data_IF_604270673985
#
_entry.id   IF_604270673985
#
_cell.length_a   1.000
_cell.length_b   1.000
_cell.length_c   1.000
_cell.angle_alpha   90.00
_cell.angle_beta   90.00
_cell.angle_gamma   90.00
#
_symmetry.space_group_name_H-M   'P 1'
#
loop_
_entity.id
_entity.type
_entity.pdbx_description
1 polymer ?
#
# COMPACT_ATOMS: atom_id res chain seq x y z
N UNK A 1 9.40 23.22 10.15
CA UNK A 1 9.68 21.79 11.02
C UNK A 1 8.39 21.24 11.34
N UNK A 2 8.36 19.58 11.24
CA UNK A 2 7.22 18.93 11.14
C UNK A 2 7.35 17.99 12.61
N UNK A 3 6.81 17.92 13.36
CA UNK A 3 7.14 17.41 15.19
C UNK A 3 7.62 15.45 14.49
N UNK A 4 8.54 14.88 15.50
CA UNK A 4 8.54 13.37 15.02
C UNK A 4 7.54 13.04 15.19
N UNK A 5 6.25 13.16 15.65
CA UNK A 5 5.19 12.62 15.46
C UNK A 5 4.28 12.96 14.16
N UNK A 6 4.54 13.84 13.67
CA UNK A 6 4.02 14.43 12.13
C UNK A 6 4.50 13.30 11.11
N UNK A 7 6.25 13.74 11.06
CA UNK A 7 6.72 12.63 10.14
C UNK A 7 6.45 11.25 10.29
N UNK A 8 6.49 10.51 11.60
CA UNK A 8 5.80 9.40 11.53
C UNK A 8 4.39 9.19 11.14
N UNK A 9 3.57 10.01 11.49
CA UNK A 9 1.88 9.70 10.79
C UNK A 9 1.88 9.84 9.26
N UNK A 10 2.61 10.99 8.50
CA UNK A 10 3.30 10.58 6.83
C UNK A 10 4.21 9.64 6.46
N UNK A 11 4.87 9.24 7.62
CA UNK A 11 5.46 7.65 7.15
C UNK A 11 5.06 6.42 6.97
N UNK A 12 3.43 6.50 8.02
CA UNK A 12 2.29 5.47 8.56
C UNK A 12 2.03 6.07 6.94
N UNK A 13 1.18 6.68 6.92
CA UNK A 13 0.06 7.01 5.84
C UNK A 13 0.39 6.81 4.28
N UNK A 14 1.89 7.12 3.97
CA UNK A 14 2.72 6.99 3.26
C UNK A 14 3.04 5.20 2.89
N UNK A 15 3.10 4.68 3.68
CA UNK A 15 3.57 2.92 3.87
C UNK A 15 2.04 2.54 4.09
N UNK A 16 1.23 2.70 4.20
CA UNK A 16 0.12 2.46 3.81
C UNK A 16 -0.69 2.24 2.29
N UNK A 17 -0.38 3.79 2.23
CA UNK A 17 -0.49 3.99 0.60
C UNK A 17 0.58 3.36 -0.54
N UNK A 18 1.57 3.06 -0.12
CA UNK A 18 3.04 2.38 -0.46
C UNK A 18 2.12 1.19 -1.24
N UNK A 19 1.21 0.23 -0.08
CA UNK A 19 1.25 -1.20 -0.07
C UNK A 19 -0.19 -1.27 -1.19
N UNK A 20 -0.39 -0.41 -1.39
CA UNK A 20 -1.73 -0.58 -2.42
C UNK A 20 -1.18 0.27 -3.73
N UNK A 21 -0.20 1.30 -3.76
CA UNK A 21 0.11 1.34 -5.11
C UNK A 21 1.79 2.36 -4.71
N UNK A 22 2.75 1.62 -4.58
CA UNK A 22 4.01 2.68 -4.59
C UNK A 22 4.76 3.49 -5.66
N UNK A 23 4.15 3.59 -6.37
CA UNK A 23 4.80 4.01 -7.84
C UNK A 23 3.71 5.50 -7.70
N UNK A 24 2.75 5.44 -7.61
CA UNK A 24 1.55 6.24 -7.65
C UNK A 24 2.07 7.22 -6.53
N UNK A 25 2.36 6.84 -4.91
CA UNK A 25 3.10 7.74 -3.84
C UNK A 25 4.11 8.59 -4.24
N UNK A 26 4.94 7.89 -4.70
CA UNK A 26 6.56 8.58 -4.78
C UNK A 26 6.13 9.89 -6.45
N UNK A 27 5.26 9.49 -6.79
CA UNK A 27 4.28 10.74 -7.62
C UNK A 27 3.78 11.81 -7.46
N UNK A 28 2.97 11.32 -6.34
CA UNK A 28 2.59 12.46 -5.46
C UNK A 28 3.33 13.02 -4.86
N UNK A 29 4.95 12.58 -3.60
CA UNK A 29 5.05 13.32 -2.92
C UNK A 29 6.03 14.23 -4.07
N UNK A 30 6.62 13.65 -5.10
CA UNK A 30 7.87 13.94 -5.66
C UNK A 30 7.31 15.41 -6.62
N UNK A 31 5.95 15.19 -6.94
CA UNK A 31 5.39 16.15 -7.25
C UNK A 31 4.97 17.28 -6.61
N UNK A 32 4.25 16.93 -5.33
CA UNK A 32 4.39 18.25 -4.54
C UNK A 32 5.44 18.81 -3.80
N UNK A 33 6.62 18.31 -4.06
CA UNK A 33 7.56 18.85 -3.95
C UNK A 33 7.86 19.92 -4.48
N UNK A 34 7.78 19.28 -5.83
CA UNK A 34 8.65 20.21 -7.51
C UNK A 34 7.29 21.35 -7.52
N UNK A 35 6.50 21.32 -7.11
CA UNK A 35 5.30 22.45 -7.32
C UNK A 35 5.05 23.39 -6.08
N UNK A 36 5.53 23.07 -5.09
CA UNK A 36 5.38 23.55 -3.84
C UNK A 36 6.26 23.64 -2.82
N UNK A 37 7.71 22.82 -2.96
CA UNK A 37 8.61 23.29 -2.09
C UNK A 37 8.57 23.05 -0.94
N UNK A 38 8.27 21.60 -0.49
CA UNK A 38 7.61 21.13 0.78
C UNK A 38 8.36 20.90 1.62
N UNK A 39 9.28 21.87 2.49
CA UNK A 39 10.27 21.65 3.00
C UNK A 39 10.52 19.96 3.67
N UNK A 40 9.53 19.72 4.20
CA UNK A 40 8.99 18.12 4.74
C UNK A 40 8.77 16.80 3.31
N UNK A 41 9.47 17.34 2.66
CA UNK A 41 9.06 16.03 1.65
C UNK A 41 10.54 15.84 1.07
N UNK A 42 11.91 15.25 0.89
CA UNK A 42 12.74 14.79 0.14
C UNK A 42 12.83 15.44 -1.16
N UNK A 43 13.48 16.24 -1.47
CA UNK A 43 14.09 16.96 -2.82
C UNK A 43 13.85 15.54 -4.27
N UNK A 44 14.89 14.25 -3.07
CA UNK A 44 14.90 13.32 -4.00
C UNK A 44 14.03 12.58 -4.65
N UNK A 45 13.09 12.25 -3.92
CA UNK A 45 11.64 12.25 -4.53
C UNK A 45 11.18 13.34 -6.55
N UNK A 46 11.51 14.52 -6.30
CA UNK A 46 10.85 15.47 -7.13
C UNK A 46 12.09 15.49 -8.07
N UNK A 47 13.17 14.44 -8.23
CA UNK A 47 14.41 13.94 -9.37
C UNK A 47 13.57 13.42 -10.78
N UNK A 48 13.59 14.78 -11.79
CA UNK A 48 12.96 13.71 -12.62
C UNK A 48 13.23 12.33 -13.84
N UNK A 49 14.76 11.77 -12.61
CA UNK A 49 15.18 10.57 -13.09
C UNK A 49 13.79 9.59 -12.20
N UNK A 50 13.71 10.14 -10.68
CA UNK A 50 12.87 9.41 -10.04
C UNK A 50 11.31 9.33 -10.72
N UNK A 51 10.76 10.16 -10.56
CA UNK A 51 9.69 10.74 -11.29
C UNK A 51 9.13 9.90 -12.70
N UNK A 52 10.67 10.37 -13.90
CA UNK A 52 10.26 8.97 -14.82
C UNK A 52 10.20 7.64 -14.66
N UNK A 53 10.76 6.92 -14.15
CA UNK A 53 10.75 5.92 -13.44
C UNK A 53 9.47 5.43 -12.52
N UNK A 54 9.00 6.16 -12.13
CA UNK A 54 8.04 5.78 -11.18
C UNK A 54 6.27 5.97 -11.72
N UNK A 55 6.64 7.19 -12.47
CA UNK A 55 5.50 7.06 -14.02
C UNK A 55 5.41 6.16 -14.84
N UNK A 56 6.28 5.56 -15.57
CA UNK A 56 6.98 4.17 -15.65
C UNK A 56 6.01 2.97 -15.69
N UNK A 57 6.70 2.25 -14.04
CA UNK A 57 5.91 1.93 -13.20
C UNK A 57 4.78 2.28 -12.40
N UNK A 58 4.10 2.87 -12.38
CA UNK A 58 2.33 3.42 -12.41
C UNK A 58 1.64 3.08 -13.42
N UNK A 59 2.34 3.66 -14.48
CA UNK A 59 1.26 3.15 -16.07
C UNK A 59 1.62 1.78 -16.36
N UNK A 60 2.44 1.05 -16.08
CA UNK A 60 2.47 -0.77 -16.28
C UNK A 60 1.41 -1.40 -14.86
N UNK A 61 1.56 -0.74 -14.00
CA UNK A 61 0.26 -1.29 -12.91
C UNK A 61 -0.70 -0.61 -13.49
N UNK A 62 -1.28 0.28 -13.43
CA UNK A 62 -2.16 0.77 -13.82
C UNK A 62 -2.99 -0.02 -15.47
N UNK A 63 -2.30 -0.35 -16.36
CA UNK A 63 -2.50 -1.70 -17.19
C UNK A 63 -2.48 -2.72 -16.73
N UNK A 64 -1.90 -3.79 -15.73
CA UNK A 64 -0.95 -4.65 -15.43
C UNK A 64 -2.71 -4.98 -14.69
N UNK A 65 -3.30 -4.26 -13.10
CA UNK A 65 -4.46 -4.05 -12.96
C UNK A 65 -5.73 -4.39 -13.41
N UNK A 66 -6.06 -4.53 -14.64
CA UNK A 66 -7.22 -4.23 -15.37
C UNK A 66 -7.21 -5.81 -16.16
N UNK A 67 -6.17 -6.37 -16.39
CA UNK A 67 -6.10 -8.03 -16.59
C UNK A 67 -5.59 -8.63 -15.74
N UNK A 68 -6.96 -9.59 -15.75
CA UNK A 68 -7.26 -10.65 -14.91
C UNK A 68 -5.99 -11.82 -14.61
N UNK A 69 -5.42 -11.90 -13.66
CA UNK A 69 -4.01 -12.92 -13.27
C UNK A 69 -2.97 -12.69 -13.50
N UNK A 70 -2.77 -11.52 -14.68
CA UNK A 70 -1.34 -9.83 -14.59
C UNK A 70 -0.91 -9.46 -13.41
N UNK A 71 -2.47 -8.92 -13.17
CA UNK A 71 -2.43 -8.25 -11.47
C UNK A 71 -2.07 -9.14 -10.51
N UNK A 72 -2.57 -10.45 -10.32
CA UNK A 72 -1.88 -11.01 -9.13
C UNK A 72 -0.41 -11.48 -9.59
N UNK A 73 -0.25 -11.32 -10.90
CA UNK A 73 1.40 -11.72 -10.75
C UNK A 73 2.40 -10.14 -10.38
N UNK A 74 1.93 -9.55 -11.12
CA UNK A 74 2.37 -7.75 -10.38
C UNK A 74 2.21 -7.94 -8.78
N UNK A 75 1.54 -8.22 -8.23
CA UNK A 75 1.00 -8.49 -6.67
C UNK A 75 2.28 -9.06 -6.07
N UNK A 76 2.24 -10.21 -6.73
CA UNK A 76 3.27 -11.19 -6.24
C UNK A 76 4.71 -10.50 -6.44
N UNK A 77 4.72 -10.27 -7.09
CA UNK A 77 6.63 -9.52 -7.59
C UNK A 77 6.41 -8.04 -6.26
N UNK A 78 5.18 -7.79 -6.36
CA UNK A 78 4.98 -5.95 -5.56
C UNK A 78 5.45 -6.50 -3.81
N UNK A 79 4.81 -7.62 -3.64
CA UNK A 79 5.37 -8.25 -2.28
C UNK A 79 6.35 -7.74 -1.57
N UNK A 80 7.65 -8.16 -2.61
CA UNK A 80 8.69 -7.45 -2.17
C UNK A 80 8.97 -5.73 -2.85
N UNK A 81 8.76 -5.56 -3.56
CA UNK A 81 8.93 -4.13 -4.04
C UNK A 81 8.06 -2.98 -3.15
N UNK A 82 6.85 -3.09 -2.78
CA UNK A 82 6.12 -2.15 -2.20
C UNK A 82 6.48 -1.85 -0.34
N UNK A 83 6.84 -2.94 0.03
CA UNK A 83 7.67 -2.71 1.85
C UNK A 83 9.04 -2.22 1.30
N UNK A 84 9.44 -2.16 0.71
CA UNK A 84 11.37 -1.62 0.46
C UNK A 84 10.94 -0.28 0.24
N UNK A 85 10.11 0.27 -0.79
CA UNK A 85 9.73 1.19 -0.98
C UNK A 85 9.12 1.77 0.28
N UNK A 86 8.17 1.64 0.47
CA UNK A 86 7.49 2.29 2.04
C UNK A 86 8.73 2.24 3.05
N UNK A 87 9.31 1.62 3.89
CA UNK A 87 10.06 1.37 3.81
C UNK A 87 11.63 2.78 3.79
N UNK A 88 11.81 2.90 2.22
CA UNK A 88 12.35 4.04 1.88
C UNK A 88 12.13 5.24 1.96
N UNK A 89 10.47 5.27 1.74
CA UNK A 89 10.05 6.49 1.71
C UNK A 89 9.88 6.88 2.96
N UNK A 90 9.49 5.81 4.50
CA UNK A 90 9.55 5.98 5.70
C UNK A 90 11.30 6.74 6.22
N UNK A 91 12.05 6.38 5.84
CA UNK A 91 13.71 6.75 5.81
C UNK A 91 13.94 8.11 5.76
N UNK A 92 12.88 8.58 4.55
CA UNK A 92 13.69 9.84 3.98
C UNK A 92 12.31 10.97 4.50
N UNK A 93 11.52 10.46 4.50
CA UNK A 93 10.77 11.50 5.41
C UNK A 93 10.72 11.59 7.03
N UNK A 94 11.51 11.08 7.47
CA UNK A 94 12.34 11.03 8.93
C UNK A 94 13.45 12.37 8.94
N UNK A 95 14.05 12.59 7.37
CA UNK A 95 14.91 13.73 7.78
C UNK A 95 16.25 13.67 8.57
N UNK A 96 16.52 14.59 9.08
CA UNK A 96 17.88 14.84 9.99
C UNK A 96 17.35 14.37 11.43
N UNK A 97 16.19 13.29 11.89
CA UNK A 97 16.33 12.44 12.64
C UNK A 97 17.12 11.91 13.21
N UNK A 98 17.01 11.59 14.58
CA UNK A 98 18.06 10.50 14.79
C UNK A 98 18.12 8.82 13.83
N UNK A 99 19.28 8.31 13.98
CA UNK A 99 19.34 7.39 13.58
C UNK A 99 18.31 6.05 13.86
N UNK A 100 18.10 5.85 15.46
CA UNK A 100 16.48 5.72 15.64
C UNK A 100 15.66 5.77 15.23
N UNK A 101 15.27 6.76 15.09
CA UNK A 101 13.92 7.33 14.55
C UNK A 101 13.76 7.40 12.95
N UNK A 102 14.62 7.39 12.34
CA UNK A 102 15.27 6.65 10.68
C UNK A 102 14.92 5.45 10.80
N UNK A 103 15.21 4.47 11.55
CA UNK A 103 14.86 3.12 11.61
C UNK A 103 13.24 2.69 12.13
N UNK A 104 13.30 3.40 12.98
CA UNK A 104 11.80 3.12 13.21
C UNK A 104 11.10 3.80 11.95
N UNK A 105 10.74 4.59 12.24
CA UNK A 105 9.96 5.49 10.54
C UNK A 105 10.14 4.10 9.28
N UNK A 106 11.41 4.03 9.07
CA UNK A 106 11.48 3.16 8.05
C UNK A 106 10.75 1.41 8.14
N UNK A 107 10.68 0.98 9.80
CA UNK A 107 9.61 0.11 9.90
C UNK A 107 8.19 0.00 9.84
N UNK A 108 7.81 1.22 10.26
CA UNK A 108 6.55 2.07 10.14
C UNK A 108 6.21 2.05 8.93
N UNK A 109 7.02 2.31 7.78
CA UNK A 109 6.68 2.35 6.36
C UNK A 109 6.23 1.79 5.97
N UNK A 110 7.66 0.57 6.02
CA UNK A 110 7.88 -0.77 5.24
C UNK A 110 6.56 -1.60 5.60
N UNK A 111 6.60 -1.60 7.10
CA UNK A 111 5.50 -2.91 7.80
C UNK A 111 3.87 -2.53 7.37
N UNK A 112 3.89 -0.87 7.56
CA UNK A 112 2.35 -0.50 6.94
C UNK A 112 2.05 -0.62 5.54
N UNK A 113 3.11 -0.47 4.63
CA UNK A 113 2.98 -1.04 3.16
C UNK A 113 2.95 -2.65 2.91
N UNK A 114 3.67 -3.45 3.77
CA UNK A 114 3.06 -4.86 3.66
C UNK A 114 1.78 -5.54 4.33
N UNK A 115 1.63 -4.52 5.50
CA UNK A 115 -0.10 -4.60 6.06
C UNK A 115 -1.30 -4.60 4.90
N UNK A 116 -1.07 -3.42 4.48
CA UNK A 116 -1.97 -2.83 3.36
C UNK A 116 -1.96 -3.45 2.22
N UNK A 117 -0.64 -3.79 1.44
CA UNK A 117 -0.67 -4.77 0.33
C UNK A 117 -0.98 -6.58 1.04
N UNK A 118 -1.31 -6.88 2.21
CA UNK A 118 -1.92 -8.24 1.88
C UNK A 118 -3.53 -8.08 2.34
N UNK A 119 -4.05 -6.88 2.51
CA UNK A 119 -5.55 -6.72 2.48
C UNK A 119 -5.50 -6.43 0.54
N UNK A 120 -4.70 -5.85 -0.35
CA UNK A 120 -4.98 -5.43 -1.77
C UNK A 120 -4.89 -7.35 -2.53
N UNK A 121 -4.13 -8.04 -2.49
CA UNK A 121 -3.80 -8.88 -2.76
C UNK A 121 -5.34 -10.26 -2.01
N UNK A 122 -5.57 -9.77 -0.81
CA UNK A 122 -6.65 -10.93 -0.28
C UNK A 122 -8.06 -10.41 -1.16
N UNK A 123 -8.54 -8.76 -1.16
CA UNK A 123 -9.38 -8.37 -1.79
C UNK A 123 -9.52 -9.13 -2.96
N UNK A 124 -7.92 -9.02 -4.21
CA UNK A 124 -8.19 -9.78 -5.48
C UNK A 124 -8.10 -10.79 -5.69
N UNK A 125 -7.90 -11.99 -4.53
CA UNK A 125 -8.23 -13.31 -4.13
C UNK A 125 -9.65 -13.31 -4.69
N UNK A 126 -10.75 -12.42 -3.79
CA UNK A 126 -12.03 -11.94 -3.62
C UNK A 126 -12.93 -11.75 -5.31
N UNK A 127 -12.06 -10.79 -5.61
CA UNK A 127 -12.51 -10.25 -6.68
C UNK A 127 -12.31 -11.41 -8.38
N UNK A 128 -11.01 -12.30 -8.15
CA UNK A 128 -10.62 -12.97 -9.26
C UNK A 128 -11.23 -14.21 -8.98
N UNK A 129 -12.21 -14.69 -7.81
CA UNK A 129 -13.22 -16.12 -7.79
C UNK A 129 -14.42 -15.62 -8.94
N UNK A 130 -14.60 -14.56 -9.32
CA UNK A 130 -15.21 -14.49 -10.38
C UNK A 130 -14.79 -13.33 -11.25
N UNK A 131 -14.03 -13.58 -12.41
CA UNK A 131 -13.14 -12.48 -12.96
C UNK A 131 -14.38 -11.67 -14.22
N UNK A 132 -14.64 -10.84 -13.86
CA UNK A 132 -15.80 -9.63 -14.28
C UNK A 132 -14.19 -8.75 -14.73
N UNK A 133 -13.93 -7.68 -15.78
CA UNK A 133 -13.04 -6.76 -16.01
C UNK A 133 -13.68 -5.51 -15.20
N UNK A 134 -15.21 -5.35 -15.54
CA UNK A 134 -15.20 -4.08 -14.85
C UNK A 134 -15.32 -3.86 -12.71
N UNK A 135 -15.10 -5.60 -11.95
CA UNK A 135 -14.79 -5.04 -10.93
C UNK A 135 -13.58 -4.99 -10.57
N UNK A 136 -12.64 -5.29 -11.28
CA UNK A 136 -11.27 -5.63 -11.67
C UNK A 136 -10.73 -3.79 -11.65
N UNK A 137 -11.49 -3.33 -12.70
CA UNK A 137 -11.38 -1.52 -13.24
C UNK A 137 -11.51 -0.48 -11.57
N UNK A 138 -12.86 -0.85 -11.78
CA UNK A 138 -13.32 -0.11 -10.23
C UNK A 138 -12.51 -0.48 -8.85
N UNK A 139 -11.74 -1.41 -8.61
CA UNK A 139 -11.33 -1.78 -7.64
C UNK A 139 -9.48 -0.94 -7.36
N UNK A 140 -9.71 -1.25 -8.75
CA UNK A 140 -7.88 -0.74 -9.32
C UNK A 140 -7.98 0.89 -9.21
N UNK A 141 -9.33 1.45 -9.82
CA UNK A 141 -9.29 2.79 -9.41
C UNK A 141 -9.86 3.39 -8.52
N UNK A 142 -10.44 2.60 -7.40
CA UNK A 142 -10.62 3.20 -6.37
C UNK A 142 -9.47 3.03 -5.52
N UNK A 143 -8.59 1.85 -5.61
CA UNK A 143 -7.20 2.08 -5.02
C UNK A 143 -6.72 3.34 -5.19
N UNK A 144 -6.46 3.49 -6.50
CA UNK A 144 -5.55 4.94 -6.91
C UNK A 144 -5.94 5.89 -6.50
N UNK A 145 -7.42 5.75 -6.28
CA UNK A 145 -8.17 7.45 -5.70
C UNK A 145 -8.08 7.38 -3.92
N UNK A 146 -8.28 6.71 -3.63
CA UNK A 146 -7.72 6.70 -2.18
C UNK A 146 -6.00 6.87 -1.83
N UNK A 147 -5.10 5.89 -3.04
CA UNK A 147 -3.02 6.64 -2.34
C UNK A 147 -4.14 8.10 -2.72
N UNK A 148 -4.09 8.60 -3.72
CA UNK A 148 -3.92 10.08 -4.49
C UNK A 148 -4.49 10.98 -3.08
N UNK A 149 -5.51 10.71 -2.77
CA UNK A 149 -6.19 11.29 -1.59
C UNK A 149 -5.61 11.64 0.02
N UNK A 150 -5.06 10.09 0.21
CA UNK A 150 -4.79 9.97 1.34
C UNK A 150 -3.08 10.51 1.77
N UNK A 151 -2.51 10.70 0.45
CA UNK A 151 -1.01 10.75 0.59
C UNK A 151 -1.44 12.67 0.12
N UNK A 152 -2.22 13.05 -0.80
CA UNK A 152 -2.30 14.52 -0.82
C UNK A 152 -2.38 15.18 0.83
N UNK A 153 -3.72 14.42 1.21
CA UNK A 153 -4.08 14.96 2.47
C UNK A 153 -3.12 15.22 3.30
N UNK A 154 -2.09 14.00 3.67
CA UNK A 154 -1.22 13.62 4.50
C UNK A 154 -0.10 14.59 4.56
N UNK A 155 0.22 15.18 3.58
CA UNK A 155 1.23 16.27 3.47
C UNK A 155 0.67 17.74 4.06
N UNK A 156 -0.44 17.73 4.10
CA UNK A 156 -0.90 19.04 4.64
C UNK A 156 -1.97 18.66 6.37
N UNK A 157 -2.11 17.63 6.71
CA UNK A 157 -2.41 17.09 7.62
C UNK A 157 -2.10 15.54 8.00
N UNK A 158 -0.86 15.55 8.36
CA UNK A 158 -0.13 14.19 8.38
C UNK A 158 -0.89 13.26 9.44
N UNK A 159 -1.33 13.56 11.06
CA UNK A 159 -1.74 12.59 11.67
C UNK A 159 -3.36 12.56 11.64
N UNK A 160 -4.08 13.56 10.78
CA UNK A 160 -5.79 13.23 10.39
C UNK A 160 -5.75 11.97 9.31
N UNK A 161 -4.54 12.41 8.01
CA UNK A 161 -4.59 10.91 7.26
C UNK A 161 -3.71 10.17 7.70
N UNK A 162 -3.01 9.80 8.75
CA UNK A 162 -2.78 8.38 9.63
C UNK A 162 -4.15 8.34 10.35
N UNK A 163 -4.88 8.64 10.79
CA UNK A 163 -6.46 8.28 11.58
C UNK A 163 -6.89 7.60 10.37
N UNK A 164 -6.78 8.20 9.33
CA UNK A 164 -7.81 7.33 8.28
C UNK A 164 -6.92 6.31 8.08
N UNK A 165 -5.72 6.60 6.89
CA UNK A 165 -5.45 5.83 7.18
C UNK A 165 -5.52 4.12 7.38
N UNK A 166 -5.15 4.44 9.13
CA UNK A 166 -5.09 3.43 10.46
C UNK A 166 -6.48 2.49 9.93
N UNK A 167 -7.58 3.39 9.87
CA UNK A 167 -9.27 2.83 10.28
C UNK A 167 -9.70 2.16 8.96
N UNK A 168 -8.80 2.39 7.98
CA UNK A 168 -9.07 1.89 6.69
C UNK A 168 -8.00 1.07 6.16
N UNK A 169 -6.90 0.64 7.06
CA UNK A 169 -5.85 -0.72 7.03
C UNK A 169 -6.43 -1.39 8.36
N UNK A 170 -7.07 -1.45 9.00
CA UNK A 170 -8.00 -2.24 10.13
C UNK A 170 -9.08 -2.70 9.90
N UNK A 171 -9.47 -1.68 9.09
CA UNK A 171 -10.99 -2.37 8.48
C UNK A 171 -10.82 -3.36 7.43
N UNK A 172 -9.73 -3.28 6.23
CA UNK A 172 -9.16 -4.11 5.84
C UNK A 172 -9.08 -5.59 6.55
N UNK A 173 -7.60 -5.51 6.95
CA UNK A 173 -7.36 -6.67 7.69
C UNK A 173 -8.44 -7.17 8.92
N UNK A 174 -9.13 -6.57 9.34
CA UNK A 174 -10.06 -7.26 10.34
C UNK A 174 -11.15 -8.29 9.04
N UNK A 175 -11.26 -7.74 7.57
CA UNK A 175 -12.27 -8.14 6.54
C UNK A 175 -11.72 -9.63 5.96
N UNK A 176 -9.89 -9.42 5.55
CA UNK A 176 -9.24 -10.46 5.42
C UNK A 176 -8.97 -11.71 6.52
N UNK A 177 -8.72 -11.27 7.61
CA UNK A 177 -9.11 -12.32 8.85
C UNK A 177 -10.39 -13.13 9.09
N UNK A 178 -11.57 -12.28 8.35
CA UNK A 178 -12.75 -12.87 8.52
C UNK A 178 -12.71 -13.87 7.65
N UNK A 179 -12.08 -13.63 6.44
CA UNK A 179 -12.09 -14.56 5.03
C UNK A 179 -11.17 -15.46 5.04
N UNK A 180 -10.41 -15.48 5.72
CA UNK A 180 -9.08 -16.17 5.85
C UNK A 180 -9.76 -17.32 6.96
N UNK A 181 -10.53 -17.13 7.79
CA UNK A 181 -11.08 -18.12 9.09
C UNK A 181 -12.43 -18.58 8.33
N UNK A 182 -13.38 -18.44 7.02
CA UNK A 182 -14.11 -18.68 6.56
C UNK A 182 -13.69 -19.84 5.35
N UNK A 183 -12.58 -19.39 4.89
CA UNK A 183 -11.64 -20.51 3.97
C UNK A 183 -11.60 -21.72 4.46
N UNK A 184 -10.15 -21.31 6.09
CA UNK A 184 -10.05 -22.53 6.40
C UNK A 184 -10.90 -23.74 7.25
N UNK A 185 -12.24 -22.75 7.85
CA UNK A 185 -13.45 -23.57 8.03
C UNK A 185 -13.88 -24.39 7.12
N UNK A 186 -14.10 -24.34 5.97
CA UNK A 186 -14.63 -24.70 4.78
C UNK A 186 -13.76 -25.83 4.32
N UNK A 187 -12.36 -25.45 4.56
CA UNK A 187 -11.35 -26.58 3.92
C UNK A 187 -11.38 -27.93 5.22
N UNK A 188 -11.59 -27.40 6.52
CA UNK A 188 -11.13 -28.97 6.69
C UNK A 188 -12.73 -29.36 7.35
N UNK A 189 -13.78 -29.24 7.30
CA UNK A 189 -15.11 -29.63 6.55
C UNK A 189 -14.88 -30.63 5.50
N UNK A 190 -14.18 -30.14 4.56
CA UNK A 190 -13.86 -30.66 3.12
C UNK A 190 -13.15 -31.76 3.72
N UNK A 191 -11.89 -31.80 4.42
CA UNK A 191 -11.13 -33.15 4.46
C UNK A 191 -12.02 -34.29 5.35
N UNK A 192 -12.52 -33.30 6.65
CA UNK A 192 -12.88 -34.58 7.07
C UNK A 192 -14.27 -35.29 6.21
N UNK A 193 -14.59 -34.91 5.24
CA UNK A 193 -15.72 -35.93 4.75
C UNK A 193 -15.10 -36.48 3.87
N UNK A 194 -13.40 -36.71 3.38
CA UNK A 194 -12.55 -37.26 2.40
C UNK A 194 -12.00 -38.46 3.04
N UNK A 195 -12.10 -38.57 4.68
CA UNK A 195 -11.57 -39.50 5.32
C UNK A 195 -13.13 -40.42 5.69
N UNK A 196 -14.28 -41.11 5.45
CA UNK A 196 -14.95 -42.10 5.66
C UNK A 196 -13.89 -43.34 5.48
N UNK A 197 -13.07 -44.09 4.76
CA UNK A 197 -12.87 -45.14 4.17
C UNK A 197 -12.08 -46.13 5.56
N UNK A 198 -11.93 -45.62 6.72
CA UNK A 198 -10.99 -46.72 7.81
C UNK A 198 -11.92 -46.83 8.90
N UNK A 199 -12.97 -47.39 8.71
CA UNK A 199 -14.36 -47.65 10.05
C UNK A 199 -14.84 -48.65 9.41
#
# INVERSE_FOLDING_TARGET
MLTTVDSLALAFSSGWASGINSYLVVLVLGMADRLNDFDQIPDVLGRWEVLAVAGFLYAMEFVADKIPFIDSTWDAISTAIRPTVGAVIGVLLAGDATSLDQAISGVVGGGTALASHSVKMGSRLAINASPEPLSNIGASLAEDAAVLSVVWFAIEHPQAAAAIAGVLLAFGLVLLYFVAKLIRRGWRRWKGRVDPALS
#
